data_IF_858710942695
#
_entry.id   IF_858710942695
#
_cell.length_a   1.000
_cell.length_b   1.000
_cell.length_c   1.000
_cell.angle_alpha   90.00
_cell.angle_beta   90.00
_cell.angle_gamma   90.00
#
_symmetry.space_group_name_H-M   'P 1'
#
loop_
_entity.id
_entity.type
_entity.pdbx_description
1 polymer ?
#
# COMPACT_ATOMS: atom_id res chain seq x y z
N UNK A 1 -0.99 -11.06 11.62
CA UNK A 1 -2.53 -10.87 11.45
C UNK A 1 -3.04 -11.94 10.48
N UNK A 2 -3.79 -12.65 11.12
CA UNK A 2 -4.65 -13.39 9.85
C UNK A 2 -5.76 -12.73 9.08
N UNK A 3 -5.50 -12.60 7.65
CA UNK A 3 -6.29 -11.69 6.77
C UNK A 3 -7.51 -12.73 6.87
N UNK A 4 -9.04 -11.96 7.12
CA UNK A 4 -10.06 -12.71 6.81
C UNK A 4 -10.41 -12.63 5.37
N UNK A 5 -9.87 -13.56 4.42
CA UNK A 5 -10.20 -12.80 3.23
C UNK A 5 -11.56 -12.64 2.56
N UNK A 6 -12.84 -13.34 3.13
CA UNK A 6 -13.73 -13.44 2.76
C UNK A 6 -14.49 -13.31 3.50
N UNK A 7 -15.65 -12.24 3.76
CA UNK A 7 -16.59 -11.75 4.19
C UNK A 7 -17.61 -11.88 3.03
N UNK A 8 -18.54 -12.45 3.84
CA UNK A 8 -19.64 -12.87 2.91
C UNK A 8 -20.62 -12.09 2.93
N UNK A 9 -20.47 -11.13 1.41
CA UNK A 9 -21.25 -10.34 0.80
C UNK A 9 -22.59 -10.01 1.50
N UNK A 10 -22.89 -8.82 2.09
CA UNK A 10 -25.18 -9.31 1.87
C UNK A 10 -24.77 -7.82 0.65
N UNK A 11 -26.39 -8.25 -0.62
CA UNK A 11 -26.46 -7.69 -1.42
C UNK A 11 -26.45 -6.02 -0.87
N UNK A 12 -26.21 -5.00 -1.69
CA UNK A 12 -26.23 -3.74 -1.60
C UNK A 12 -25.11 -2.83 -0.49
N UNK A 13 -23.83 -3.98 -0.19
CA UNK A 13 -22.94 -3.38 0.36
C UNK A 13 -21.79 -3.34 -0.69
N UNK A 14 -21.94 -3.70 -1.98
CA UNK A 14 -21.37 -3.14 -2.81
C UNK A 14 -21.39 -1.57 -3.47
N UNK A 15 -22.54 -1.34 -2.95
CA UNK A 15 -22.83 0.19 -3.35
C UNK A 15 -22.26 0.87 -2.04
N UNK A 16 -22.25 0.32 -0.95
CA UNK A 16 -21.97 1.59 0.45
C UNK A 16 -20.60 2.44 0.55
N UNK A 17 -20.30 3.65 0.48
CA UNK A 17 -19.77 4.76 0.26
C UNK A 17 -19.66 4.87 1.58
N UNK A 18 -17.78 5.11 2.27
CA UNK A 18 -17.67 5.81 3.32
C UNK A 18 -16.58 7.00 3.40
N UNK A 19 -17.26 8.01 4.18
CA UNK A 19 -15.37 8.51 4.34
C UNK A 19 -14.55 8.45 4.94
N UNK A 20 -14.74 7.37 5.85
CA UNK A 20 -14.01 6.42 6.54
C UNK A 20 -13.24 5.30 6.15
N UNK A 21 -12.21 4.39 6.28
CA UNK A 21 -11.64 3.97 5.53
C UNK A 21 -12.00 2.17 7.15
N UNK A 22 -13.06 1.45 6.47
CA UNK A 22 -13.58 0.85 6.99
C UNK A 22 -12.88 -0.64 6.96
N UNK A 23 -12.10 -0.82 6.25
CA UNK A 23 -11.26 -2.19 5.82
C UNK A 23 -10.13 -2.24 4.96
N UNK A 24 -9.19 -2.92 4.81
CA UNK A 24 -8.07 -2.61 4.46
C UNK A 24 -8.13 -2.96 3.21
N UNK A 25 -7.18 -2.04 2.07
CA UNK A 25 -7.12 -1.83 0.80
C UNK A 25 -7.14 -3.21 0.42
N UNK A 26 -8.16 -3.70 -1.03
CA UNK A 26 -8.17 -4.92 -1.32
C UNK A 26 -8.63 -5.91 -0.97
N UNK A 27 -9.09 -5.66 0.33
CA UNK A 27 -9.96 -6.84 0.75
C UNK A 27 -11.02 -7.06 0.13
N UNK A 28 -11.55 -8.82 -0.03
CA UNK A 28 -12.07 -8.93 -0.94
C UNK A 28 -13.58 -9.75 0.16
N UNK A 29 -14.43 -9.22 -1.06
CA UNK A 29 -15.87 -9.16 -0.05
C UNK A 29 -16.39 -10.27 -1.83
N UNK A 30 -17.15 -11.52 -1.39
CA UNK A 30 -17.79 -12.57 -2.24
C UNK A 30 -19.22 -12.74 -1.93
N UNK A 31 -19.96 -12.44 -2.78
CA UNK A 31 -21.11 -13.01 -3.13
C UNK A 31 -21.83 -14.67 -3.21
N UNK A 32 -23.20 -14.96 -2.84
CA UNK A 32 -23.35 -16.03 -3.10
C UNK A 32 -23.54 -16.48 -4.61
N UNK A 33 -23.79 -15.36 -5.56
CA UNK A 33 -24.10 -15.68 -6.76
C UNK A 33 -22.60 -15.73 -7.73
N UNK A 34 -21.34 -15.94 -6.79
CA UNK A 34 -19.88 -15.65 -7.43
C UNK A 34 -19.67 -14.46 -7.89
N UNK A 35 -20.16 -13.42 -7.98
CA UNK A 35 -19.30 -12.01 -7.94
C UNK A 35 -18.46 -11.83 -6.60
N UNK A 36 -17.24 -10.81 -7.06
CA UNK A 36 -16.15 -10.79 -6.16
C UNK A 36 -16.11 -9.55 -6.13
N UNK A 37 -15.64 -8.57 -5.00
CA UNK A 37 -15.90 -7.51 -5.40
C UNK A 37 -14.50 -7.04 -4.13
N UNK A 38 -14.20 -5.49 -4.64
CA UNK A 38 -12.69 -5.27 -3.90
C UNK A 38 -12.95 -4.22 -3.43
N UNK A 39 -12.39 -4.00 -1.99
CA UNK A 39 -12.51 -2.48 -1.08
C UNK A 39 -11.66 -1.24 -1.79
N UNK A 40 -12.02 -0.10 -2.16
CA UNK A 40 -10.74 0.54 -2.80
C UNK A 40 -11.05 1.99 -2.25
N UNK A 41 -9.72 2.60 -1.94
CA UNK A 41 -10.26 3.89 -2.38
C UNK A 41 -10.31 4.57 -3.29
N UNK A 42 -11.34 5.75 -3.36
CA UNK A 42 -11.20 6.32 -4.36
C UNK A 42 -10.56 8.00 -3.87
N UNK A 43 -10.04 8.02 -5.06
CA UNK A 43 -9.46 9.72 -4.79
C UNK A 43 -10.24 10.51 -4.94
N UNK A 44 -9.94 12.58 -5.26
CA UNK A 44 -10.43 13.27 -5.10
C UNK A 44 -11.82 13.38 -6.11
N UNK A 45 -12.09 12.42 -7.49
CA UNK A 45 -13.36 12.70 -8.38
C UNK A 45 -13.69 11.34 -8.16
N UNK A 46 -15.06 11.59 -8.10
CA UNK A 46 -16.40 10.44 -7.72
C UNK A 46 -15.94 9.74 -9.01
N UNK A 47 -16.19 8.57 -8.88
CA UNK A 47 -16.71 7.26 -10.24
C UNK A 47 -17.91 7.19 -10.67
N UNK A 48 -17.98 7.45 -11.59
CA UNK A 48 -19.35 6.83 -12.23
C UNK A 48 -19.10 5.87 -12.45
N UNK A 49 -20.84 5.26 -12.69
CA UNK A 49 -21.44 3.86 -13.60
C UNK A 49 -20.26 4.07 -14.61
N UNK A 50 -20.44 2.54 -15.08
CA UNK A 50 -19.77 1.81 -16.10
C UNK A 50 -18.34 2.65 -16.54
N UNK A 51 -17.59 3.16 -15.79
CA UNK A 51 -16.14 3.50 -15.83
C UNK A 51 -15.20 2.61 -15.69
N UNK A 52 -14.27 2.70 -16.61
CA UNK A 52 -12.69 2.09 -16.43
C UNK A 52 -11.83 2.79 -15.85
N UNK A 53 -11.65 2.45 -14.62
CA UNK A 53 -10.62 3.67 -13.68
C UNK A 53 -8.91 3.02 -14.28
N UNK A 54 -8.18 3.40 -13.73
CA UNK A 54 -6.55 3.21 -13.84
C UNK A 54 -6.34 3.53 -12.50
N UNK A 55 -5.23 2.78 -11.66
CA UNK A 55 -4.57 3.33 -10.42
C UNK A 55 -3.68 4.34 -10.85
N UNK A 56 -3.85 5.17 -9.92
CA UNK A 56 -2.91 6.58 -9.69
C UNK A 56 -1.46 5.94 -10.81
N UNK A 57 -0.77 7.23 -11.37
CA UNK A 57 0.78 6.95 -11.92
C UNK A 57 1.30 7.71 -10.50
N UNK A 58 2.38 6.42 -10.48
CA UNK A 58 3.78 6.71 -9.55
C UNK A 58 3.93 7.94 -9.66
N UNK A 59 4.05 8.34 -7.99
CA UNK A 59 4.73 9.56 -8.24
C UNK A 59 6.41 10.08 -8.65
N UNK A 60 6.73 10.64 -9.28
CA UNK A 60 7.84 10.51 -10.16
C UNK A 60 9.44 10.36 -8.61
N UNK A 61 10.35 9.70 -9.45
CA UNK A 61 11.21 9.54 -8.42
C UNK A 61 10.98 9.12 -6.66
N UNK A 62 9.76 7.93 -6.80
CA UNK A 62 9.65 7.38 -5.59
C UNK A 62 9.83 5.75 -5.80
N UNK A 63 10.04 5.36 -7.45
CA UNK A 63 9.57 4.08 -8.06
C UNK A 63 10.90 3.41 -8.15
N UNK A 64 12.05 3.81 -8.35
CA UNK A 64 13.09 3.76 -9.19
C UNK A 64 14.28 3.99 -8.00
N UNK A 65 15.12 3.14 -7.73
CA UNK A 65 16.65 3.55 -7.15
C UNK A 65 16.55 4.79 -5.74
N UNK A 66 15.55 4.03 -4.98
CA UNK A 66 15.55 4.83 -3.72
C UNK A 66 16.87 4.62 -2.84
N UNK A 67 17.38 5.68 -2.39
CA UNK A 67 18.76 5.08 -1.79
C UNK A 67 17.98 4.69 0.01
N UNK A 68 18.70 3.41 0.51
CA UNK A 68 18.32 2.70 1.85
C UNK A 68 19.60 3.47 2.07
N UNK A 69 19.34 4.44 3.64
CA UNK A 69 20.36 5.14 4.17
C UNK A 69 20.62 4.30 5.62
N UNK A 70 20.39 3.22 5.65
CA UNK A 70 20.59 2.00 7.10
C UNK A 70 20.42 0.87 6.36
N UNK A 71 21.08 -0.52 6.33
CA UNK A 71 20.88 -1.90 5.62
C UNK A 71 19.92 -1.83 7.29
N UNK A 72 18.80 -2.94 6.74
CA UNK A 72 18.15 -3.42 7.75
C UNK A 72 18.82 -4.39 8.27
N UNK A 73 19.02 -4.98 9.32
CA UNK A 73 18.66 -5.91 10.24
C UNK A 73 17.92 -7.03 10.16
N UNK A 74 17.93 -8.39 10.42
CA UNK A 74 17.27 -9.42 10.48
C UNK A 74 16.47 -9.38 12.20
N UNK A 75 15.26 -9.48 11.44
CA UNK A 75 14.08 -8.72 12.35
C UNK A 75 13.59 -6.52 12.73
N UNK A 76 14.40 -6.13 11.90
CA UNK A 76 14.01 -4.81 11.78
C UNK A 76 12.71 -5.27 11.63
N UNK A 77 11.71 -3.95 11.81
CA UNK A 77 11.00 -3.88 11.36
C UNK A 77 10.45 -2.29 10.58
N UNK A 78 11.54 -1.59 10.43
CA UNK A 78 11.69 -0.31 9.56
C UNK A 78 12.54 -0.11 9.20
N UNK A 79 12.50 0.64 8.24
CA UNK A 79 13.43 0.92 7.10
C UNK A 79 13.43 2.43 7.00
N UNK A 80 14.61 3.31 6.79
CA UNK A 80 15.25 4.35 6.93
C UNK A 80 15.41 4.54 4.78
N UNK A 81 14.42 5.29 3.94
CA UNK A 81 14.70 5.70 2.71
C UNK A 81 14.55 6.86 2.29
N UNK A 82 15.59 7.41 1.61
CA UNK A 82 16.12 8.90 0.74
C UNK A 82 14.86 8.70 -0.32
N UNK A 83 13.49 9.62 -0.38
CA UNK A 83 12.69 9.72 -1.27
C UNK A 83 13.55 10.69 -2.59
N UNK A 84 13.32 10.95 -3.54
CA UNK A 84 13.76 12.17 -4.51
C UNK A 84 12.84 12.92 -4.62
N UNK A 85 12.45 13.90 -5.71
CA UNK A 85 12.34 15.35 -6.12
C UNK A 85 11.06 15.15 -5.71
N UNK A 86 10.31 14.67 -5.22
CA UNK A 86 8.64 14.25 -4.98
C UNK A 86 8.92 14.33 -3.38
N UNK A 87 7.91 15.33 -2.87
CA UNK A 87 7.71 15.10 -1.19
C UNK A 87 6.18 13.81 -1.34
N UNK A 88 6.32 13.13 -0.10
CA UNK A 88 5.14 12.02 0.32
C UNK A 88 4.45 12.59 1.49
N UNK A 89 3.27 12.78 1.16
CA UNK A 89 2.19 12.97 2.76
C UNK A 89 2.51 11.75 3.40
N UNK A 90 1.99 12.33 5.11
CA UNK A 90 1.90 11.22 5.76
C UNK A 90 1.15 9.80 5.47
N UNK A 91 1.64 8.73 5.64
CA UNK A 91 0.78 7.39 4.96
C UNK A 91 0.39 7.53 3.69
N UNK A 92 0.77 8.01 2.74
CA UNK A 92 0.86 8.22 0.67
C UNK A 92 0.84 6.45 0.81
N UNK A 93 1.60 5.76 1.02
CA UNK A 93 2.28 4.36 0.87
C UNK A 93 1.94 3.61 1.54
N UNK A 94 0.99 3.67 3.05
CA UNK A 94 0.00 2.72 3.90
C UNK A 94 -0.49 1.80 2.92
N UNK A 95 -0.44 0.58 3.57
CA UNK A 95 -1.19 -0.68 2.56
C UNK A 95 -0.53 -1.03 1.70
N UNK A 96 0.90 -0.45 0.97
CA UNK A 96 1.31 -0.71 -0.01
C UNK A 96 2.47 -1.52 0.17
N UNK A 97 3.33 -1.90 -0.86
CA UNK A 97 4.57 -2.83 -1.19
C UNK A 97 6.28 -1.98 -1.34
N UNK A 98 6.87 -2.24 -0.39
CA UNK A 98 8.02 -1.83 -0.84
C UNK A 98 8.72 -3.22 -1.01
N UNK A 99 9.16 -3.24 -2.11
CA UNK A 99 10.27 -3.74 -3.14
C UNK A 99 11.36 -4.02 -3.57
N UNK A 100 12.46 -4.54 -2.92
CA UNK A 100 13.76 -4.36 -2.65
C UNK A 100 14.31 -5.30 -3.73
N UNK A 101 14.88 -4.22 -4.85
CA UNK A 101 16.05 -4.95 -6.39
C UNK A 101 17.16 -5.07 -5.62
N UNK A 102 17.71 -6.06 -5.30
CA UNK A 102 19.29 -6.29 -5.21
C UNK A 102 19.79 -7.02 -6.48
N UNK A 103 20.32 -6.09 -7.00
CA UNK A 103 21.13 -6.61 -8.05
C UNK A 103 22.30 -7.10 -7.95
N UNK A 104 22.43 -8.63 -7.10
CA UNK A 104 22.96 -10.06 -6.66
C UNK A 104 21.81 -11.01 -6.08
N UNK A 105 22.40 -12.15 -6.47
CA UNK A 105 21.64 -13.40 -5.77
C UNK A 105 20.84 -13.80 -4.79
N UNK A 106 20.69 -12.89 -4.44
CA UNK A 106 19.35 -13.09 -2.99
C UNK A 106 17.51 -12.43 -3.66
N UNK A 107 16.61 -13.28 -3.72
CA UNK A 107 15.90 -13.29 -4.16
C UNK A 107 15.01 -11.87 -3.42
N UNK A 108 14.02 -11.15 -4.61
CA UNK A 108 13.48 -10.30 -4.49
C UNK A 108 12.60 -10.44 -3.77
N UNK A 109 12.69 -9.39 -2.18
CA UNK A 109 11.71 -9.35 -1.34
C UNK A 109 10.69 -8.18 -1.30
N UNK A 110 9.72 -8.52 -0.68
CA UNK A 110 8.40 -7.50 -1.04
C UNK A 110 8.08 -7.47 0.55
N UNK A 111 7.83 -6.41 1.07
CA UNK A 111 7.29 -5.88 2.37
C UNK A 111 6.50 -5.42 2.46
N UNK A 112 5.12 -5.33 3.42
CA UNK A 112 4.06 -4.71 3.26
C UNK A 112 4.33 -3.65 4.03
N UNK A 113 4.46 -2.15 3.26
CA UNK A 113 4.37 -1.23 4.26
C UNK A 113 2.99 -0.85 5.09
N UNK A 114 2.82 -0.78 6.68
CA UNK A 114 2.21 -0.48 7.32
C UNK A 114 2.03 1.65 7.69
N UNK A 115 2.94 2.02 7.51
CA UNK A 115 2.74 3.12 7.38
C UNK A 115 3.85 4.29 7.57
N UNK A 116 4.23 5.60 6.91
CA UNK A 116 5.56 6.24 7.19
C UNK A 116 5.11 7.51 7.86
N UNK A 117 5.93 8.74 8.45
CA UNK A 117 5.51 10.03 8.48
C UNK A 117 5.77 10.40 6.71
N UNK A 118 5.30 12.04 7.06
CA UNK A 118 5.79 13.20 5.91
C UNK A 118 6.87 13.37 5.73
N UNK A 119 7.07 12.67 4.13
CA UNK A 119 8.64 12.92 4.15
C UNK A 119 9.01 14.20 2.99
N UNK A 120 9.76 15.16 3.39
CA UNK A 120 9.73 16.30 2.51
C UNK A 120 10.34 15.66 1.16
N UNK A 121 10.46 16.37 -0.05
CA UNK A 121 11.30 16.13 -1.25
C UNK A 121 12.42 16.24 -0.87
N UNK A 122 13.49 15.49 -1.58
CA UNK A 122 14.73 14.79 -1.08
C UNK A 122 15.13 14.21 0.29
N UNK A 123 14.24 14.18 1.06
CA UNK A 123 14.32 14.25 2.15
C UNK A 123 14.10 12.30 2.70
N UNK A 124 14.82 12.08 4.14
CA UNK A 124 14.62 10.71 4.70
C UNK A 124 13.53 10.79 5.53
N UNK A 125 12.92 9.27 4.94
CA UNK A 125 11.78 9.08 6.21
C UNK A 125 11.65 8.04 6.65
N UNK A 126 10.79 6.91 7.67
CA UNK A 126 11.29 5.74 8.10
C UNK A 126 9.94 5.27 7.69
N UNK A 127 9.83 3.78 7.02
CA UNK A 127 8.77 3.26 6.69
C UNK A 127 8.67 2.10 7.64
N UNK A 128 7.54 2.15 8.62
CA UNK A 128 7.07 1.06 9.38
C UNK A 128 6.62 -0.21 8.53
N UNK A 129 6.90 -1.14 8.55
CA UNK A 129 6.14 -2.52 8.02
C UNK A 129 5.45 -3.09 8.91
N UNK A 130 4.50 -3.74 8.29
CA UNK A 130 3.52 -4.67 9.10
C UNK A 130 3.71 -6.12 8.67
N UNK A 131 5.31 -6.21 9.06
CA UNK A 131 5.67 -8.02 8.88
C UNK A 131 5.96 -7.93 10.29
N UNK A 132 5.82 -8.87 11.32
CA UNK A 132 6.12 -9.39 12.47
C UNK A 132 6.86 -9.81 12.92
N UNK A 133 7.54 -10.01 11.86
CA UNK A 133 9.13 -10.79 12.05
C UNK A 133 10.37 -10.43 11.48
N UNK A 134 9.46 -8.51 10.96
CA UNK A 134 10.71 -8.01 10.32
C UNK A 134 11.08 -8.33 9.06
N UNK A 135 12.32 -7.99 8.63
CA UNK A 135 13.79 -8.67 7.37
C UNK A 135 14.23 -9.91 7.99
#
# INVERSE_FOLDING_TARGET
MSFSPIQGGRYGFEKITTSDQRQVLGAEMAFPDGRKFRYVANGGTAIGEGLVVASEAPAGNHDEDLVITTSPSVGDTAISITLGGTAAAKDLYAEGYLFFNLASTTPHEMYKIKGHPLIASTGTGTFTLDEPDGF
#
